data_IF_266609730810
#
_entry.id   IF_266609730810
#
_cell.length_a   1.000
_cell.length_b   1.000
_cell.length_c   1.000
_cell.angle_alpha   90.00
_cell.angle_beta   90.00
_cell.angle_gamma   90.00
#
_symmetry.space_group_name_H-M   'P 1'
#
loop_
_entity.id
_entity.type
_entity.pdbx_description
1 polymer ?
#
# COMPACT_ATOMS: atom_id res chain seq x y z
N UNK A 1 -3.49 16.84 -5.83
CA UNK A 1 -2.72 15.80 -5.27
C UNK A 1 -1.27 16.26 -5.03
N UNK A 2 -0.67 15.50 -3.83
CA UNK A 2 0.58 15.93 -3.56
C UNK A 2 0.98 14.85 -4.24
N UNK A 3 1.75 14.85 -5.84
CA UNK A 3 2.38 13.16 -5.91
C UNK A 3 4.43 13.42 -5.06
N UNK A 4 4.68 12.09 -5.20
CA UNK A 4 5.70 11.81 -4.26
C UNK A 4 5.89 12.24 -3.31
N UNK A 5 5.03 12.79 -2.26
CA UNK A 5 4.74 13.33 -0.54
C UNK A 5 4.69 11.88 0.25
N UNK A 6 5.37 11.69 1.60
CA UNK A 6 5.05 11.04 2.57
C UNK A 6 4.08 12.09 3.50
N UNK A 7 3.00 10.73 3.61
CA UNK A 7 2.29 11.70 4.62
C UNK A 7 1.62 11.07 5.55
N UNK A 8 1.18 10.77 6.64
CA UNK A 8 1.26 9.79 8.01
C UNK A 8 -0.19 10.21 8.53
N UNK A 9 -0.67 9.40 9.45
CA UNK A 9 -2.14 9.70 10.13
C UNK A 9 -1.98 8.70 11.63
N UNK A 10 -3.00 9.12 12.21
CA UNK A 10 -3.34 8.20 13.36
C UNK A 10 -4.67 6.88 12.96
N UNK A 11 -4.73 5.51 13.14
CA UNK A 11 -6.08 5.44 13.48
C UNK A 11 -6.70 5.48 14.63
N UNK A 12 -7.94 6.01 14.85
CA UNK A 12 -8.79 7.03 16.42
C UNK A 12 -9.17 5.48 16.78
N UNK A 13 -9.74 4.91 15.92
CA UNK A 13 -10.50 3.34 16.65
C UNK A 13 -10.79 2.78 15.35
N UNK A 14 -10.74 0.81 16.13
CA UNK A 14 -10.78 -0.13 15.27
C UNK A 14 -12.00 -0.72 15.36
N UNK A 15 -13.07 -0.83 14.27
CA UNK A 15 -13.48 -2.37 14.49
C UNK A 15 -13.25 -3.42 13.53
N UNK A 16 -13.12 -4.44 14.19
CA UNK A 16 -13.10 -6.10 13.43
C UNK A 16 -14.00 -6.85 13.29
N UNK A 17 -14.39 -7.55 12.38
CA UNK A 17 -15.80 -8.31 12.50
C UNK A 17 -14.76 -9.82 11.82
N UNK A 18 -14.53 -10.76 12.87
CA UNK A 18 -14.47 -12.05 12.05
C UNK A 18 -15.64 -12.76 11.84
N UNK A 19 -15.23 -13.23 10.62
CA UNK A 19 -16.37 -14.39 9.70
C UNK A 19 -15.31 -15.63 9.25
N UNK A 20 -15.98 -16.23 10.01
CA UNK A 20 -15.08 -17.69 9.74
C UNK A 20 -13.80 -17.40 8.60
N UNK A 21 -12.44 -17.00 9.62
CA UNK A 21 -11.28 -16.84 9.34
C UNK A 21 -11.38 -15.37 8.59
N UNK A 22 -12.14 -14.73 7.93
CA UNK A 22 -12.10 -13.63 7.26
C UNK A 22 -12.34 -12.58 7.93
N UNK A 23 -11.19 -11.25 8.04
CA UNK A 23 -11.67 -9.90 8.62
C UNK A 23 -12.01 -9.08 8.29
N UNK A 24 -12.83 -7.75 8.38
CA UNK A 24 -13.50 -6.69 7.89
C UNK A 24 -12.96 -6.27 9.24
N UNK A 25 -12.59 -4.95 8.47
CA UNK A 25 -12.24 -3.41 9.26
C UNK A 25 -12.22 -2.52 8.85
N UNK A 26 -13.16 -2.53 9.61
CA UNK A 26 -13.78 -0.56 9.71
C UNK A 26 -12.78 0.21 10.50
N UNK A 27 -11.82 1.03 10.10
CA UNK A 27 -11.13 1.92 10.56
C UNK A 27 -11.76 3.39 10.55
N UNK A 28 -11.71 3.96 11.77
CA UNK A 28 -11.76 5.64 12.10
C UNK A 28 -10.62 5.83 12.07
N UNK A 29 -9.79 6.98 10.98
CA UNK A 29 -8.32 7.43 10.59
C UNK A 29 -8.74 8.96 10.85
N UNK A 30 -7.66 9.83 10.88
CA UNK A 30 -7.63 11.23 10.97
C UNK A 30 -7.07 11.80 9.84
N UNK A 31 -7.00 12.95 8.91
CA UNK A 31 -6.78 13.18 8.32
C UNK A 31 -5.27 13.19 7.90
N UNK A 32 -4.51 12.48 6.79
CA UNK A 32 -3.31 12.18 6.17
C UNK A 32 -2.92 13.62 6.55
N UNK A 33 -1.91 13.75 7.39
CA UNK A 33 -0.83 14.72 7.12
C UNK A 33 0.55 14.84 6.45
N UNK A 34 0.84 15.95 5.84
CA UNK A 34 2.21 15.59 4.98
C UNK A 34 3.54 15.63 5.71
N UNK A 35 4.17 15.02 5.46
CA UNK A 35 5.84 14.88 6.25
C UNK A 35 6.57 15.95 5.06
N UNK A 36 7.01 17.00 5.83
CA UNK A 36 7.58 18.33 5.43
C UNK A 36 9.66 18.24 5.64
N UNK A 37 10.17 17.98 4.47
CA UNK A 37 11.83 17.59 4.91
C UNK A 37 12.32 19.07 5.06
N UNK A 38 12.87 18.59 6.40
CA UNK A 38 14.06 19.45 6.83
C UNK A 38 15.33 19.70 6.64
N UNK A 39 15.62 18.31 6.41
CA UNK A 39 17.01 18.41 6.09
C UNK A 39 17.87 16.95 4.90
N UNK A 40 18.28 17.36 4.04
CA UNK A 40 18.90 16.10 3.58
C UNK A 40 20.16 16.01 3.76
N UNK A 41 20.62 14.72 3.27
CA UNK A 41 22.27 14.78 3.26
C UNK A 41 22.56 13.58 2.28
N UNK A 42 23.17 13.85 1.10
CA UNK A 42 23.76 12.59 -0.09
C UNK A 42 25.22 11.72 0.54
N UNK A 43 25.08 10.24 0.49
CA UNK A 43 26.04 9.77 1.10
C UNK A 43 26.29 8.64 -0.31
N UNK A 44 27.32 8.71 -1.00
CA UNK A 44 27.55 8.11 -2.22
C UNK A 44 26.22 7.47 -2.72
N UNK A 45 25.86 5.86 -2.45
CA UNK A 45 24.63 5.83 -3.11
C UNK A 45 23.52 5.66 -2.44
N UNK A 46 23.41 6.25 -1.50
CA UNK A 46 22.19 7.05 -0.70
C UNK A 46 22.01 8.47 -0.21
N UNK A 47 20.52 8.51 -0.21
CA UNK A 47 20.06 9.70 0.24
C UNK A 47 19.29 9.92 1.76
N UNK A 48 19.54 10.42 2.87
CA UNK A 48 19.49 11.11 3.97
C UNK A 48 18.22 11.88 4.01
N UNK A 49 17.37 11.57 5.08
CA UNK A 49 16.68 13.27 4.87
C UNK A 49 15.75 12.78 6.33
N UNK A 50 15.93 14.31 7.21
CA UNK A 50 14.83 14.20 8.80
C UNK A 50 13.48 15.43 8.18
N UNK A 51 12.35 15.06 8.88
CA UNK A 51 11.48 15.83 8.74
C UNK A 51 11.14 17.10 10.07
N UNK A 52 10.81 17.51 9.24
CA UNK A 52 10.59 19.02 10.59
C UNK A 52 9.26 18.57 11.42
N UNK A 53 8.15 17.60 11.24
CA UNK A 53 7.15 16.72 11.99
C UNK A 53 8.33 15.48 13.08
N UNK A 54 9.89 15.56 12.92
CA UNK A 54 10.30 14.28 13.48
C UNK A 54 10.31 13.37 12.14
N UNK A 55 11.24 12.40 12.75
CA UNK A 55 11.30 11.50 12.20
C UNK A 55 12.58 11.59 10.87
N UNK A 56 12.86 10.26 10.69
CA UNK A 56 13.81 10.29 9.22
C UNK A 56 13.53 9.53 8.23
N UNK A 57 14.22 9.65 6.57
CA UNK A 57 13.91 8.29 5.38
C UNK A 57 15.24 8.35 5.04
N UNK A 58 15.51 7.30 4.15
CA UNK A 58 16.39 7.37 3.41
C UNK A 58 16.39 6.54 2.12
N UNK A 59 16.64 6.68 1.27
CA UNK A 59 16.91 6.60 -0.28
C UNK A 59 17.83 5.60 -0.36
N UNK A 60 18.31 4.07 -1.00
CA UNK A 60 19.40 3.66 -1.05
C UNK A 60 19.29 3.33 -2.78
N UNK A 61 20.35 3.61 -3.48
CA UNK A 61 20.58 2.68 -4.59
C UNK A 61 20.98 1.49 -5.09
N UNK A 62 20.13 0.26 -5.69
CA UNK A 62 21.64 -0.69 -5.87
C UNK A 62 21.31 -0.64 -7.80
N UNK A 63 22.02 -1.32 -7.93
CA UNK A 63 21.73 -1.95 -9.83
C UNK A 63 20.49 -1.91 -10.15
N UNK A 64 19.28 -2.52 -9.12
CA UNK A 64 18.10 -3.18 -10.06
C UNK A 64 17.46 -2.74 -8.99
N UNK A 65 17.72 -2.25 -7.88
CA UNK A 65 16.84 -1.78 -7.05
C UNK A 65 16.80 -0.63 -6.40
N UNK A 66 15.87 -0.03 -5.70
CA UNK A 66 15.51 1.77 -5.43
C UNK A 66 14.85 1.17 -3.88
N UNK A 67 15.25 1.48 -2.59
CA UNK A 67 15.22 1.36 -1.21
C UNK A 67 14.82 1.95 -0.94
N UNK A 68 13.54 2.77 -0.65
CA UNK A 68 12.66 4.03 0.29
C UNK A 68 12.83 3.21 1.64
N UNK A 69 13.08 4.01 2.82
CA UNK A 69 12.97 3.49 4.24
C UNK A 69 12.66 5.12 4.68
N UNK A 70 10.80 4.90 5.57
CA UNK A 70 11.01 6.21 6.35
C UNK A 70 10.23 6.00 7.76
N UNK A 71 10.57 6.53 8.87
CA UNK A 71 10.24 6.35 10.07
C UNK A 71 9.63 7.63 10.51
N UNK A 72 8.56 7.40 11.06
CA UNK A 72 7.87 8.72 11.97
C UNK A 72 8.74 8.74 13.53
N UNK A 73 8.92 9.86 14.07
CA UNK A 73 8.81 9.81 14.97
C UNK A 73 8.01 9.50 16.10
N UNK A 74 6.57 10.39 15.67
CA UNK A 74 5.48 10.64 16.10
C UNK A 74 5.37 8.93 16.97
N UNK A 75 5.02 8.44 18.03
CA UNK A 75 4.39 7.56 18.23
C UNK A 75 2.62 7.38 18.52
N UNK A 76 2.08 8.24 18.06
CA UNK A 76 0.62 8.31 17.61
C UNK A 76 0.78 8.29 16.13
N UNK A 77 1.70 8.46 15.14
CA UNK A 77 1.37 8.04 13.80
C UNK A 77 1.72 6.58 13.55
N UNK A 78 0.72 6.31 13.05
CA UNK A 78 0.61 4.20 13.11
C UNK A 78 -0.20 4.12 11.37
N UNK A 79 -0.01 5.36 10.41
CA UNK A 79 -0.24 4.99 9.19
C UNK A 79 0.54 5.70 8.64
N UNK A 80 1.08 4.90 7.33
CA UNK A 80 1.93 5.92 6.46
C UNK A 80 2.06 5.54 5.11
N UNK A 81 1.59 6.51 4.06
CA UNK A 81 1.21 6.07 2.79
C UNK A 81 2.65 7.16 1.88
N UNK A 82 2.71 6.52 0.81
CA UNK A 82 3.04 7.59 -0.31
C UNK A 82 2.46 7.46 -1.59
N UNK A 83 2.27 8.16 -2.52
CA UNK A 83 1.81 8.05 -3.54
C UNK A 83 2.61 8.83 -4.92
N UNK A 84 2.60 7.94 -6.05
CA UNK A 84 3.20 8.27 -7.45
C UNK A 84 2.53 8.66 -8.81
N UNK A 85 2.48 9.19 -9.69
CA UNK A 85 2.37 9.28 -10.36
C UNK A 85 1.58 7.75 -11.55
N UNK A 86 -0.04 8.12 -11.48
CA UNK A 86 -0.25 6.77 -12.59
C UNK A 86 -0.58 7.54 -13.81
N UNK A 87 -0.06 6.53 -14.82
CA UNK A 87 -0.04 7.30 -16.42
C UNK A 87 -1.14 5.91 -16.96
N UNK A 88 -1.98 7.32 -18.25
CA UNK A 88 -3.40 6.34 -18.05
C UNK A 88 -2.86 5.09 -19.00
N UNK A 89 -1.98 4.68 -19.40
CA UNK A 89 -1.27 2.89 -19.81
C UNK A 89 -0.50 1.89 -18.68
N UNK A 90 -0.41 2.51 -17.57
CA UNK A 90 -0.14 1.61 -16.18
C UNK A 90 -1.18 0.37 -15.83
N UNK A 91 -0.81 -0.58 -16.32
CA UNK A 91 -1.58 -1.73 -15.65
C UNK A 91 -0.45 -2.55 -14.82
N UNK A 92 -1.26 -3.08 -13.43
CA UNK A 92 -0.95 -3.34 -12.42
C UNK A 92 -1.03 -5.11 -12.17
N UNK A 93 -0.08 -5.60 -11.98
CA UNK A 93 -0.27 -7.58 -11.53
C UNK A 93 0.08 -8.57 -10.31
N UNK A 94 0.08 -9.15 -10.00
CA UNK A 94 0.44 -9.55 -8.85
C UNK A 94 -0.15 -9.53 -7.61
N UNK A 95 0.05 -9.60 -6.43
CA UNK A 95 -0.92 -8.94 -4.88
C UNK A 95 -0.64 -10.74 -4.54
N UNK A 96 -0.04 -11.49 -5.28
CA UNK A 96 -0.16 -13.24 -4.65
C UNK A 96 -1.70 -13.58 -5.06
N UNK A 97 -2.37 -14.54 -4.50
CA UNK A 97 -3.50 -15.35 -5.21
C UNK A 97 -4.57 -14.78 -5.25
N UNK A 98 -4.83 -13.38 -6.26
CA UNK A 98 -5.86 -12.79 -6.53
C UNK A 98 -6.53 -13.63 -7.87
N UNK A 99 -7.81 -13.59 -7.54
CA UNK A 99 -8.59 -13.57 -8.62
C UNK A 99 -8.60 -13.36 -9.92
N UNK A 100 -8.41 -11.75 -9.82
CA UNK A 100 -8.17 -11.12 -10.55
C UNK A 100 -6.59 -10.80 -11.16
N UNK A 101 -6.43 -10.95 -12.36
CA UNK A 101 -4.72 -10.68 -13.08
C UNK A 101 -4.47 -9.45 -13.36
N UNK A 102 -5.74 -8.40 -13.33
CA UNK A 102 -5.39 -6.85 -13.39
C UNK A 102 -5.82 -5.92 -12.32
N UNK A 103 -5.13 -5.24 -11.96
CA UNK A 103 -5.75 -4.56 -10.44
C UNK A 103 -6.19 -2.72 -10.79
N UNK A 104 -6.10 -2.17 -12.32
CA UNK A 104 -6.11 -0.85 -12.60
C UNK A 104 -7.55 -0.41 -11.82
N UNK A 105 -7.47 0.69 -11.16
CA UNK A 105 -9.18 1.17 -10.57
C UNK A 105 -9.56 0.61 -9.46
N UNK A 106 -8.58 -0.52 -8.96
CA UNK A 106 -9.14 -1.01 -7.87
C UNK A 106 -7.98 -0.64 -6.67
N UNK A 107 -8.72 -0.56 -5.35
CA UNK A 107 -7.78 -0.74 -4.14
C UNK A 107 -7.88 -1.98 -3.55
N UNK A 108 -7.02 -2.74 -3.14
CA UNK A 108 -6.83 -3.92 -2.82
C UNK A 108 -5.91 -4.11 -1.39
N UNK A 109 -6.44 -4.45 -0.42
CA UNK A 109 -6.17 -4.91 0.83
C UNK A 109 -5.56 -6.00 0.70
N UNK A 110 -4.16 -5.99 1.30
CA UNK A 110 -2.90 -6.81 1.59
C UNK A 110 -3.35 -7.51 2.81
N UNK A 111 -4.38 -8.04 3.12
CA UNK A 111 -4.13 -9.39 4.31
C UNK A 111 -5.20 -10.63 3.45
N UNK A 112 -5.45 -11.53 4.31
CA UNK A 112 -5.96 -12.72 4.42
C UNK A 112 -7.89 -12.64 4.61
N UNK A 113 -8.10 -12.99 3.39
CA UNK A 113 -9.87 -12.98 2.99
C UNK A 113 -10.33 -14.06 2.76
N UNK A 114 -10.73 -15.17 3.32
CA UNK A 114 -10.73 -16.51 2.55
C UNK A 114 -12.21 -17.07 1.85
N UNK A 115 -12.80 -16.36 2.78
CA UNK A 115 -14.33 -16.65 2.05
C UNK A 115 -14.80 -16.01 0.92
N UNK A 116 -15.95 -16.74 0.28
CA UNK A 116 -16.31 -16.32 -1.26
C UNK A 116 -15.36 -15.79 -1.92
N UNK A 117 -13.96 -15.97 -2.37
CA UNK A 117 -13.42 -15.00 -3.11
C UNK A 117 -13.92 -15.85 -4.52
N UNK A 118 -13.16 -14.44 -5.46
CA UNK A 118 -14.06 -14.40 -6.96
C UNK A 118 -15.23 -14.60 -7.06
N UNK A 119 -16.33 -14.29 -5.73
CA UNK A 119 -17.56 -14.16 -6.09
C UNK A 119 -18.42 -13.51 -6.81
N UNK A 120 -18.10 -12.15 -6.18
CA UNK A 120 -18.45 -10.79 -7.04
C UNK A 120 -18.01 -10.61 -8.55
N UNK A 121 -16.95 -11.21 -9.13
CA UNK A 121 -17.45 -11.34 -10.34
C UNK A 121 -17.96 -11.97 -10.87
N UNK A 122 -19.10 -12.91 -10.47
CA UNK A 122 -19.94 -13.63 -11.06
C UNK A 122 -21.65 -13.09 -10.98
N UNK A 123 -21.28 -11.36 -10.31
CA UNK A 123 -22.51 -10.91 -10.58
C UNK A 123 -22.84 -10.63 -8.83
N UNK A 124 -24.24 -10.45 -8.77
CA UNK A 124 -24.89 -10.60 -7.21
C UNK A 124 -23.85 -11.86 -6.35
N UNK A 125 -22.94 -10.97 -5.43
CA UNK A 125 -22.72 -11.95 -4.31
C UNK A 125 -23.19 -12.76 -3.49
N UNK A 126 -23.82 -14.03 -3.30
CA UNK A 126 -24.55 -14.54 -2.70
C UNK A 126 -24.17 -14.22 -1.63
N UNK A 127 -25.21 -13.74 -0.20
CA UNK A 127 -25.12 -13.31 0.87
C UNK A 127 -25.60 -14.36 1.62
N UNK A 128 -24.61 -15.30 1.76
CA UNK A 128 -24.61 -16.47 2.71
C UNK A 128 -23.65 -16.42 3.85
N UNK A 129 -24.32 -15.70 4.87
CA UNK A 129 -23.48 -15.76 5.89
C UNK A 129 -22.64 -14.53 6.17
N UNK A 130 -22.98 -13.65 5.61
CA UNK A 130 -21.87 -12.30 5.24
C UNK A 130 -21.06 -12.48 4.59
N UNK A 131 -20.77 -13.50 3.94
CA UNK A 131 -19.84 -13.50 3.13
C UNK A 131 -20.02 -13.60 1.68
N UNK A 132 -19.35 -11.94 1.42
CA UNK A 132 -19.08 -10.89 0.04
C UNK A 132 -18.95 -11.85 -1.12
N UNK A 133 -17.08 -11.89 -0.93
CA UNK A 133 -16.19 -12.63 -1.95
C UNK A 133 -16.07 -11.32 -2.96
N UNK A 134 -15.14 -10.18 -2.11
CA UNK A 134 -14.19 -8.90 -2.78
C UNK A 134 -13.81 -9.75 -3.96
N UNK A 135 -13.72 -8.70 -5.21
CA UNK A 135 -12.71 -8.76 -6.32
C UNK A 135 -11.60 -9.01 -5.70
N UNK A 136 -10.74 -8.46 -4.47
CA UNK A 136 -9.37 -8.54 -3.92
C UNK A 136 -9.52 -9.70 -2.95
N UNK A 137 -10.17 -10.61 -2.47
CA UNK A 137 -10.11 -11.23 -1.79
C UNK A 137 -9.25 -12.58 -1.90
N UNK A 138 -8.00 -12.74 -0.84
CA UNK A 138 -7.17 -13.62 -1.44
C UNK A 138 -6.76 -14.60 -0.36
N UNK A 139 -6.33 -15.92 -0.21
CA UNK A 139 -6.09 -16.85 0.88
C UNK A 139 -4.19 -16.36 0.87
N UNK A 140 -3.77 -16.01 0.37
CA UNK A 140 -2.27 -15.58 0.35
C UNK A 140 -2.18 -14.28 -0.64
N UNK A 141 -2.08 -13.39 0.13
CA UNK A 141 -1.78 -11.83 -0.48
C UNK A 141 -0.44 -11.48 -0.35
N UNK A 142 0.20 -11.13 -1.16
CA UNK A 142 1.51 -10.70 -1.10
C UNK A 142 1.73 -9.10 -1.86
N UNK A 143 2.70 -8.36 -0.89
CA UNK A 143 2.87 -6.77 -0.78
C UNK A 143 3.10 -6.82 -2.09
N UNK A 144 3.54 -7.34 -2.95
CA UNK A 144 4.05 -7.42 -4.04
C UNK A 144 3.62 -7.07 -5.39
N UNK A 145 3.55 -5.71 -6.70
CA UNK A 145 3.33 -5.80 -7.61
C UNK A 145 4.06 -5.64 -8.98
N UNK A 146 3.75 -5.83 -9.88
CA UNK A 146 4.71 -6.26 -11.16
C UNK A 146 3.70 -4.77 -12.19
N UNK A 147 4.14 -4.36 -13.05
CA UNK A 147 3.46 -2.98 -14.28
C UNK A 147 3.86 -3.83 -15.28
N UNK A 148 2.91 -2.97 -16.28
CA UNK A 148 3.37 -3.52 -18.01
C UNK A 148 4.53 -3.20 -17.96
N UNK A 149 5.05 -1.61 -17.52
CA UNK A 149 6.63 -1.34 -17.78
C UNK A 149 7.48 -2.43 -16.67
N UNK A 150 9.08 -1.89 -17.01
CA UNK A 150 9.93 -3.29 -16.56
C UNK A 150 10.44 -2.50 -14.97
N UNK A 151 8.89 -2.72 -14.57
CA UNK A 151 8.71 -1.90 -12.98
C UNK A 151 8.23 -2.79 -12.06
N UNK A 152 8.62 -3.14 -10.92
CA UNK A 152 8.22 -3.76 -9.60
C UNK A 152 7.87 -3.31 -8.29
N UNK A 153 6.68 -3.13 -7.71
CA UNK A 153 6.64 -2.55 -6.46
C UNK A 153 6.39 -3.87 -5.55
N UNK A 154 7.80 -3.36 -3.57
CA UNK A 154 7.18 -4.36 -2.89
C UNK A 154 7.00 -3.53 -1.74
N UNK A 155 6.04 -3.77 -1.08
CA UNK A 155 6.16 -2.82 0.51
C UNK A 155 6.67 -4.71 1.26
N UNK A 156 8.04 -4.15 1.83
CA UNK A 156 8.54 -4.76 2.77
C UNK A 156 7.83 -4.55 4.46
N UNK A 157 6.82 -5.17 4.66
CA UNK A 157 5.97 -5.23 5.94
C UNK A 157 5.14 -6.73 5.79
N UNK A 158 5.24 -6.72 7.39
CA UNK A 158 4.61 -8.24 8.04
C UNK A 158 2.87 -7.12 8.39
N UNK A 159 2.86 -6.04 8.39
CA UNK A 159 1.91 -5.31 8.66
C UNK A 159 0.70 -5.22 7.65
N UNK A 160 -0.55 -4.74 7.57
CA UNK A 160 -1.72 -4.65 6.85
C UNK A 160 -1.44 -3.44 6.00
N UNK A 161 -1.01 -3.78 4.69
CA UNK A 161 -1.13 -2.65 4.19
C UNK A 161 -2.33 -2.37 2.59
N UNK A 162 -2.07 -1.75 1.83
CA UNK A 162 -3.21 -1.27 1.04
C UNK A 162 -2.53 -0.62 -0.45
N UNK A 163 -2.79 -1.31 -1.50
CA UNK A 163 -2.14 -0.77 -2.89
C UNK A 163 -4.27 -0.22 -3.28
N UNK A 164 -3.80 1.20 -3.73
CA UNK A 164 -4.53 2.06 -4.59
C UNK A 164 -3.84 2.51 -6.12
N UNK A 165 -4.45 1.64 -7.15
CA UNK A 165 -4.25 2.10 -8.53
C UNK A 165 -5.02 2.70 -9.30
N UNK A 166 -4.57 3.91 -8.88
CA UNK A 166 -5.42 5.04 -10.08
C UNK A 166 -7.01 4.73 -10.28
N UNK A 167 -7.58 5.03 -9.26
CA UNK A 167 -8.68 4.68 -8.31
C UNK A 167 -9.02 5.92 -8.79
N UNK A 168 -10.65 6.43 -9.65
CA UNK A 168 -10.89 7.77 -10.19
C UNK A 168 -9.89 8.27 -11.17
N UNK A 169 -9.05 8.05 -12.10
CA UNK A 169 -8.01 8.52 -12.36
C UNK A 169 -7.32 8.96 -11.33
N UNK A 170 -6.82 8.61 -9.78
CA UNK A 170 -6.34 9.10 -8.61
C UNK A 170 -4.53 8.40 -9.13
N UNK A 171 -4.15 8.75 -8.16
CA UNK A 171 -2.42 8.21 -7.89
C UNK A 171 -2.55 6.91 -7.86
N UNK A 172 -1.25 6.45 -7.82
CA UNK A 172 -0.48 5.08 -7.10
C UNK A 172 -0.50 5.25 -5.86
N UNK A 173 -1.16 4.86 -5.12
CA UNK A 173 -1.12 4.68 -3.72
C UNK A 173 -0.86 3.46 -2.74
N UNK A 174 0.69 3.44 -1.99
CA UNK A 174 0.90 2.71 -0.96
C UNK A 174 0.99 3.16 0.56
N UNK A 175 -0.32 2.50 1.03
CA UNK A 175 -0.30 2.62 2.36
C UNK A 175 0.33 1.08 3.44
N UNK A 176 0.87 1.54 4.62
CA UNK A 176 1.23 0.38 5.38
C UNK A 176 0.73 0.98 6.57
N UNK A 177 0.17 0.27 7.62
CA UNK A 177 -0.62 0.62 9.11
C UNK A 177 0.58 -0.08 10.42
N UNK A 178 2.06 1.05 9.80
CA UNK A 178 3.44 0.59 11.00
C UNK A 178 3.61 2.47 10.86
N UNK A 179 4.21 2.84 11.47
CA UNK A 179 4.89 3.91 11.85
C UNK A 179 6.43 3.81 10.85
N UNK A 180 6.46 3.03 10.12
CA UNK A 180 7.69 2.45 9.33
C UNK A 180 7.22 1.81 8.20
N UNK A 181 7.42 2.94 7.20
CA UNK A 181 7.54 2.15 5.68
C UNK A 181 8.66 2.31 4.99
N UNK A 182 8.26 0.50 4.24
CA UNK A 182 9.63 0.49 3.65
C UNK A 182 9.17 -0.25 2.15
N UNK A 183 9.46 0.57 1.08
CA UNK A 183 9.27 0.10 -0.24
C UNK A 183 10.49 -0.06 -1.08
N UNK A 184 10.45 -1.49 -2.11
CA UNK A 184 11.45 -1.48 -2.65
C UNK A 184 10.83 -1.74 -4.43
N UNK A 185 11.56 -0.96 -5.02
CA UNK A 185 11.25 -0.61 -6.44
C UNK A 185 12.46 -0.95 -7.31
N UNK A 186 11.67 -2.18 -7.75
CA UNK A 186 12.39 -3.02 -9.10
C UNK A 186 12.89 -2.80 -10.04
N UNK A 187 13.93 -2.87 -10.59
CA UNK A 187 13.84 -2.22 -12.02
C UNK A 187 14.10 -3.04 -12.61
N UNK A 188 13.38 -3.61 -14.02
CA UNK A 188 13.50 -4.72 -14.67
C UNK A 188 14.77 -3.69 -15.97
N UNK A 189 15.21 -4.93 -16.95
CA UNK A 189 16.11 -4.58 -17.99
C UNK A 189 15.28 -4.36 -19.09
#
# INVERSE_FOLDING_TARGET
HAYGAFVGTRTLSRNVEDVYGSFRFEDTIEDFSAFKIKKVKEKNNAIEFEFEEGGKGKIEIATNIVRLQFESASVETNRLAMSFVCEDTDHFFGLGAQVSAEHRGYRIPIWVSEQGNGKSMQGEPPQVFGLTGAHYDSYSPIPFTLMNRPLGLELDTPHRSEFEFCVDEGPIRLEIQDSTFVLNIYLGS
#
